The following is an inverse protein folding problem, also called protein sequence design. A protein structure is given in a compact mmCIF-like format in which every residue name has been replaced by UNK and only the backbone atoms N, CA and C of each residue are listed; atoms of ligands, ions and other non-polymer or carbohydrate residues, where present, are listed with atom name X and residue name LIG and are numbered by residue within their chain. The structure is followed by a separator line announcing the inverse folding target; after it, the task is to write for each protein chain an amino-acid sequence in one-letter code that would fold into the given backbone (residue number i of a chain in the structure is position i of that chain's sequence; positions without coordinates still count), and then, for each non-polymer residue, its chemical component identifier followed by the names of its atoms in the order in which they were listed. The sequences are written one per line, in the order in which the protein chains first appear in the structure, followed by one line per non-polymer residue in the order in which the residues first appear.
data_IF_579422638779
#
_entry.id   IF_579422638779
#
_cell.length_a   1.000
_cell.length_b   1.000
_cell.length_c   1.000
_cell.angle_alpha   90.00
_cell.angle_beta   90.00
_cell.angle_gamma   90.00
#
_symmetry.space_group_name_H-M   'P 1'
#
loop_
_entity.id
_entity.type
_entity.pdbx_description
1 polymer ?
#
# COMPACT_ATOMS: atom_id res chain seq x y z
N UNK A 1 1.11 -12.43 11.68
CA UNK A 1 0.16 -12.10 10.53
C UNK A 1 0.66 -12.10 8.94
N UNK A 2 0.16 -12.98 8.62
CA UNK A 2 0.68 -13.31 7.12
C UNK A 2 0.52 -11.55 5.96
N UNK A 3 1.27 -11.54 5.52
CA UNK A 3 1.45 -10.65 4.24
C UNK A 3 -0.05 -10.35 3.53
N UNK A 4 -0.94 -11.63 3.37
CA UNK A 4 -2.16 -11.56 2.97
C UNK A 4 -2.79 -10.03 2.94
N UNK A 5 -3.06 -9.81 4.99
CA UNK A 5 -3.96 -8.97 5.33
C UNK A 5 -3.55 -7.76 5.40
N UNK A 6 -2.44 -7.51 4.73
CA UNK A 6 -1.94 -6.13 4.52
C UNK A 6 -1.97 -5.64 3.41
N UNK A 7 -2.68 -6.25 2.04
CA UNK A 7 -2.49 -6.36 1.23
C UNK A 7 -3.84 -6.11 0.85
N UNK A 8 -4.96 -6.39 1.65
CA UNK A 8 -5.72 -6.16 1.66
C UNK A 8 -6.91 -4.93 2.57
N UNK A 9 -6.13 -4.73 3.45
CA UNK A 9 -5.98 -3.29 3.69
C UNK A 9 -5.99 -1.93 2.88
N UNK A 10 -4.63 -2.20 2.33
CA UNK A 10 -4.05 -1.34 1.81
C UNK A 10 -5.53 -1.12 -0.04
N UNK A 11 -5.91 -2.31 0.20
CA UNK A 11 -6.95 -2.62 -1.46
C UNK A 11 -8.08 -1.72 -0.83
N UNK A 12 -8.75 -1.78 0.60
CA UNK A 12 -9.39 -0.98 0.84
C UNK A 12 -9.81 0.60 1.52
N UNK A 13 -8.47 0.84 1.59
CA UNK A 13 -8.26 1.91 1.88
C UNK A 13 -7.52 2.78 0.91
N UNK A 14 -7.37 2.44 -0.10
CA UNK A 14 -7.62 3.13 -1.37
C UNK A 14 -8.80 3.91 -1.92
N UNK A 15 -8.56 5.43 -2.39
CA UNK A 15 -9.98 6.20 -2.66
C UNK A 15 -10.36 5.65 -3.41
N UNK A 16 -11.16 3.99 -4.31
CA UNK A 16 -11.32 3.66 -5.45
C UNK A 16 -12.74 4.12 -4.74
N UNK A 17 -13.51 5.05 -5.32
CA UNK A 17 -14.81 5.69 -5.58
C UNK A 17 -15.41 5.05 -6.62
N UNK A 18 -16.09 3.98 -6.44
CA UNK A 18 -17.62 3.72 -6.99
C UNK A 18 -17.57 3.40 -8.62
N UNK A 19 -16.98 3.74 -9.26
CA UNK A 19 -16.77 3.03 -10.61
C UNK A 19 -15.94 3.04 -11.86
N UNK A 20 -14.37 2.73 -11.22
CA UNK A 20 -13.55 2.39 -12.10
C UNK A 20 -12.79 1.83 -11.90
N UNK A 21 -12.67 0.69 -12.86
CA UNK A 21 -12.16 -0.85 -12.66
C UNK A 21 -10.37 -0.87 -12.93
N UNK A 22 -10.33 -0.72 -10.92
CA UNK A 22 -9.15 -0.82 -10.41
C UNK A 22 -8.15 -2.16 -10.73
N UNK A 23 -7.69 -2.71 -11.01
CA UNK A 23 -7.10 -4.22 -10.98
C UNK A 23 -5.33 -4.10 -10.43
N UNK A 24 -5.72 -4.86 -9.49
CA UNK A 24 -4.71 -4.84 -8.49
C UNK A 24 -4.03 -5.92 -9.16
N UNK A 25 -3.01 -5.79 -9.56
CA UNK A 25 -1.49 -6.70 -10.37
C UNK A 25 -0.76 -7.14 -9.33
N UNK A 26 -0.14 -6.50 -8.72
CA UNK A 26 1.04 -7.22 -7.93
C UNK A 26 1.41 -6.63 -6.77
N UNK A 27 2.43 -6.73 -5.94
CA UNK A 27 3.50 -6.47 -4.95
C UNK A 27 4.17 -6.10 -5.51
N UNK A 28 5.41 -4.40 -5.50
CA UNK A 28 6.38 -4.39 -6.41
C UNK A 28 7.36 -4.15 -5.04
N UNK A 29 7.08 -3.99 -4.21
CA UNK A 29 8.42 -3.53 -3.34
C UNK A 29 7.51 -4.05 -1.78
N UNK A 30 7.90 -4.51 -1.03
CA UNK A 30 7.70 -4.62 0.53
C UNK A 30 9.06 -4.49 1.52
N UNK A 31 8.64 -3.92 2.25
CA UNK A 31 9.90 -3.36 2.98
C UNK A 31 9.54 -3.54 4.49
N UNK A 32 9.90 -3.67 5.67
CA UNK A 32 9.73 -3.71 6.79
C UNK A 32 10.53 -3.02 7.97
N UNK A 33 10.54 -2.19 8.43
CA UNK A 33 11.07 -1.57 9.28
C UNK A 33 10.86 -1.42 10.56
N UNK A 34 11.96 -1.51 11.95
CA UNK A 34 11.37 -1.41 13.48
C UNK A 34 11.43 -0.32 13.68
N UNK A 35 9.93 0.37 13.86
CA UNK A 35 10.46 1.96 14.15
C UNK A 35 9.28 1.93 15.59
N UNK A 36 10.09 2.34 16.76
CA UNK A 36 8.85 1.96 17.83
C UNK A 36 7.47 1.36 17.33
N UNK A 37 7.74 0.07 16.66
CA UNK A 37 7.07 -0.93 16.33
C UNK A 37 7.24 -1.43 15.19
N UNK A 38 6.15 -2.09 14.11
CA UNK A 38 6.68 -2.83 12.60
C UNK A 38 6.02 -1.74 11.61
N UNK A 39 7.02 -0.56 10.88
CA UNK A 39 6.47 0.06 10.00
C UNK A 39 6.75 -1.01 8.37
N UNK A 40 5.21 -1.30 7.98
CA UNK A 40 5.40 -2.22 6.84
C UNK A 40 5.48 -0.62 5.70
N UNK A 41 6.16 -0.57 4.86
CA UNK A 41 6.57 0.18 3.19
C UNK A 41 5.97 -1.10 1.94
N UNK A 42 4.90 -0.78 1.22
CA UNK A 42 4.43 -1.96 0.48
C UNK A 42 4.46 -0.73 -0.45
N UNK A 43 4.96 -1.41 -1.50
CA UNK A 43 4.66 -0.58 -2.90
C UNK A 43 3.69 -1.45 -3.98
N UNK A 44 2.20 -1.47 -4.25
CA UNK A 44 1.47 -2.28 -5.46
C UNK A 44 1.79 -1.29 -6.44
N UNK A 45 0.97 -2.26 -7.23
CA UNK A 45 0.75 -1.84 -8.81
C UNK A 45 -0.58 -2.56 -8.89
N UNK A 46 -1.13 -1.00 -9.72
CA UNK A 46 -2.41 -1.24 -9.49
C UNK A 46 -2.82 -0.80 -11.43
N UNK A 47 -4.02 -1.64 -12.16
CA UNK A 47 -4.47 -0.99 -13.45
C UNK A 47 -5.76 -0.41 -13.39
N UNK A 48 -5.67 0.91 -13.64
CA UNK A 48 -5.90 2.17 -13.69
C UNK A 48 -6.39 2.48 -14.93
N UNK A 49 -7.90 1.72 -15.58
CA UNK A 49 -8.49 2.12 -17.09
C UNK A 49 -6.95 1.63 -18.17
N UNK A 50 -6.37 0.97 -18.00
CA UNK A 50 -5.53 0.01 -18.68
C UNK A 50 -4.27 1.27 -18.13
N UNK A 51 -4.24 2.21 -18.04
CA UNK A 51 -2.99 2.84 -17.36
C UNK A 51 -2.56 2.66 -16.10
N UNK A 52 -0.96 1.30 -15.85
CA UNK A 52 -0.27 1.25 -14.63
C UNK A 52 0.11 1.93 -13.69
N UNK A 53 -0.50 2.09 -12.74
CA UNK A 53 -0.24 3.33 -11.55
C UNK A 53 0.52 2.50 -10.13
N UNK A 54 1.79 3.18 -9.55
CA UNK A 54 2.05 2.65 -8.82
C UNK A 54 1.69 3.43 -7.38
N UNK A 55 1.18 2.80 -5.93
CA UNK A 55 1.09 3.21 -4.77
C UNK A 55 2.11 2.77 -4.05
N UNK A 56 2.36 3.75 -3.22
CA UNK A 56 3.29 3.74 -1.80
C UNK A 56 2.21 3.36 -0.55
N UNK A 57 2.52 2.78 -0.30
CA UNK A 57 1.32 2.58 1.62
C UNK A 57 2.49 2.08 2.23
N UNK A 58 2.04 3.26 3.66
CA UNK A 58 3.26 2.92 4.56
C UNK A 58 2.21 2.50 5.91
N UNK A 59 1.94 1.56 6.53
CA UNK A 59 1.44 1.08 7.69
C UNK A 59 2.08 0.32 9.07
N UNK A 60 1.76 1.45 9.84
CA UNK A 60 2.69 1.59 11.21
C UNK A 60 1.77 0.42 12.32
N UNK A 61 2.37 -0.93 12.79
CA UNK A 61 1.80 -1.29 13.19
C UNK A 61 2.61 -1.36 15.16
N UNK A 62 2.03 -1.78 16.15
CA UNK A 62 2.35 -1.95 17.15
C UNK A 62 2.36 -2.84 18.17
N UNK A 63 1.73 -3.84 18.13
CA UNK A 63 1.76 -5.07 18.44
C UNK A 63 1.33 -4.57 19.80
N UNK A 64 1.72 -4.37 20.98
CA UNK A 64 1.59 -3.90 22.20
C UNK A 64 0.63 -3.07 22.87
N UNK A 65 0.35 -1.65 21.27
CA UNK A 65 -0.61 -1.21 21.92
C UNK A 65 -1.62 -1.65 21.05
N UNK A 66 -1.75 -2.64 20.60
CA UNK A 66 -2.73 -2.94 19.37
C UNK A 66 -2.88 -1.94 18.24
N UNK A 67 -1.92 -1.07 18.25
CA UNK A 67 -2.10 0.16 17.35
C UNK A 67 -2.02 -0.55 15.45
N UNK A 68 -3.11 0.05 14.86
CA UNK A 68 -2.42 -0.39 13.35
C UNK A 68 -2.85 0.57 13.03
N UNK A 69 -1.93 1.88 11.76
CA UNK A 69 -2.80 2.76 11.04
C UNK A 69 -1.84 2.69 9.84
N UNK A 70 -2.24 3.38 8.90
CA UNK A 70 -2.64 3.90 7.74
C UNK A 70 -2.06 5.00 7.81
N UNK A 71 -0.32 5.12 7.65
CA UNK A 71 0.17 6.56 8.03
C UNK A 71 0.42 7.43 6.46
N UNK A 72 0.79 6.28 5.56
CA UNK A 72 0.65 7.13 4.12
C UNK A 72 0.18 6.41 3.05
N UNK A 73 -0.61 6.97 2.08
CA UNK A 73 -1.04 6.56 0.93
C UNK A 73 -0.81 7.80 -0.10
N UNK A 74 0.03 7.61 -1.22
CA UNK A 74 0.31 8.26 -2.34
C UNK A 74 0.70 7.55 -3.52
N UNK A 75 -0.30 7.59 -4.83
CA UNK A 75 1.13 7.44 -6.22
C UNK A 75 2.16 7.45 -5.83
N UNK A 76 3.01 6.85 -6.48
CA UNK A 76 4.20 6.87 -6.76
C UNK A 76 3.97 7.13 -8.29
N UNK A 77 4.20 8.49 -8.65
CA UNK A 77 4.15 9.28 -10.27
C UNK A 77 5.87 8.51 -10.73
N UNK A 78 5.69 8.43 -12.37
CA UNK A 78 6.41 7.82 -12.43
C UNK A 78 7.63 8.76 -13.09
N UNK A 79 7.77 9.61 -11.90
CA UNK A 79 8.26 11.42 -12.41
C UNK A 79 9.98 10.55 -12.29
N UNK A 80 10.19 10.01 -11.66
CA UNK A 80 11.52 9.22 -11.48
C UNK A 80 12.40 8.05 -12.08
N UNK A 81 12.05 8.51 -13.17
CA UNK A 81 13.37 6.74 -14.01
C UNK A 81 13.69 8.26 -15.50
N UNK A 82 14.75 9.20 -14.71
CA UNK A 82 15.76 10.07 -15.84
C UNK A 82 16.71 9.48 -15.32
#
# INVERSE_FOLDING_TARGET
MTWRFLVRLIILALPLSQNALLEFENVVKLKKQIVAGTMHFITIRVTEGGAKKLYEAKVWEKPWENFKKLEEFKPVEDAAIA
#
